data_IF_788487700753
#
_entry.id   IF_788487700753
#
_cell.length_a   1.000
_cell.length_b   1.000
_cell.length_c   1.000
_cell.angle_alpha   90.00
_cell.angle_beta   90.00
_cell.angle_gamma   90.00
#
_symmetry.space_group_name_H-M   'P 1'
#
loop_
_entity.id
_entity.type
_entity.pdbx_description
1 polymer ?
#
# COMPACT_ATOMS: atom_id res chain seq x y z
N UNK A 1 4.85 -25.55 10.80
CA UNK A 1 3.92 -24.05 9.77
C UNK A 1 4.85 -23.24 10.50
N UNK A 2 5.01 -22.05 9.90
CA UNK A 2 5.74 -20.82 10.01
C UNK A 2 4.76 -19.85 10.73
N UNK A 3 4.79 -19.39 12.16
CA UNK A 3 3.73 -18.11 11.64
C UNK A 3 3.12 -17.26 10.90
N UNK A 4 2.09 -17.13 10.15
CA UNK A 4 1.76 -15.72 9.35
C UNK A 4 2.06 -14.47 9.23
N UNK A 5 2.28 -14.49 10.79
CA UNK A 5 2.51 -13.08 11.03
C UNK A 5 3.66 -12.76 11.23
N UNK A 6 4.71 -13.54 10.73
CA UNK A 6 6.21 -13.06 10.54
C UNK A 6 6.92 -13.11 9.04
N UNK A 7 5.48 -13.37 8.25
CA UNK A 7 5.44 -12.92 6.81
C UNK A 7 6.31 -12.15 6.72
N UNK A 8 7.17 -11.61 5.75
CA UNK A 8 7.88 -10.14 5.31
C UNK A 8 6.75 -9.31 4.67
N UNK A 9 5.94 -9.99 3.69
CA UNK A 9 4.97 -9.76 2.96
C UNK A 9 4.16 -8.88 3.62
N UNK A 10 3.41 -9.76 4.75
CA UNK A 10 2.15 -9.44 5.64
C UNK A 10 2.61 -8.38 6.33
N UNK A 11 3.92 -8.25 7.06
CA UNK A 11 4.50 -6.82 7.92
C UNK A 11 4.68 -5.60 7.06
N UNK A 12 5.11 -5.90 5.48
CA UNK A 12 5.26 -5.00 4.81
C UNK A 12 3.76 -4.96 4.69
N UNK A 13 2.66 -5.19 4.55
CA UNK A 13 1.44 -4.48 3.57
C UNK A 13 0.73 -4.02 4.90
N UNK A 14 0.77 -4.51 5.76
CA UNK A 14 0.18 -3.79 7.84
C UNK A 14 1.05 -2.31 7.61
N UNK A 15 2.16 -2.41 7.57
CA UNK A 15 2.76 -0.89 6.98
C UNK A 15 2.57 -0.09 6.22
N UNK A 16 1.90 -0.75 5.20
CA UNK A 16 1.35 0.23 4.08
C UNK A 16 -0.06 0.64 4.25
N UNK A 17 -0.37 -0.34 4.77
CA UNK A 17 -1.90 0.38 5.37
C UNK A 17 -2.11 1.21 6.86
N UNK A 18 -0.97 1.32 7.08
CA UNK A 18 -0.78 2.40 8.62
C UNK A 18 -0.52 3.87 7.48
N UNK A 19 0.20 3.38 6.35
CA UNK A 19 0.17 5.02 5.87
C UNK A 19 -0.62 5.17 5.31
N UNK A 20 -1.85 4.40 4.85
CA UNK A 20 -3.04 4.52 4.33
C UNK A 20 -3.78 5.35 5.19
N UNK A 21 -4.08 5.07 6.51
CA UNK A 21 -4.68 5.59 7.67
C UNK A 21 -4.05 6.96 7.99
N UNK A 22 -2.82 7.26 7.97
CA UNK A 22 -1.88 8.38 7.70
C UNK A 22 -2.59 9.68 6.43
N UNK A 23 -2.80 8.71 5.79
CA UNK A 23 -2.89 9.49 4.86
C UNK A 23 -4.55 10.33 4.65
N UNK A 24 -5.35 9.77 5.13
CA UNK A 24 -6.77 9.63 5.29
C UNK A 24 -6.82 10.72 6.23
N UNK A 25 -5.65 10.42 7.20
CA UNK A 25 -6.16 12.15 8.49
C UNK A 25 -5.71 13.18 7.83
N UNK A 26 -4.35 13.36 6.57
CA UNK A 26 -3.88 14.09 6.37
C UNK A 26 -4.71 15.17 5.29
N UNK A 27 -5.62 13.98 4.88
CA UNK A 27 -6.85 14.46 3.83
C UNK A 27 -7.61 15.51 4.84
N UNK A 28 -8.39 14.48 5.26
CA UNK A 28 -9.39 15.08 6.39
C UNK A 28 -8.87 17.09 7.10
N UNK A 29 -7.34 16.92 7.61
CA UNK A 29 -6.91 17.97 7.92
C UNK A 29 -6.27 19.14 6.35
N UNK A 30 -6.04 18.55 5.73
CA UNK A 30 -5.99 19.55 4.34
C UNK A 30 -7.52 20.57 4.10
N UNK A 31 -9.04 19.31 4.19
CA UNK A 31 -9.86 19.84 3.43
C UNK A 31 -10.23 20.46 5.24
N UNK A 32 -10.19 20.44 5.95
CA UNK A 32 -10.68 21.34 6.98
C UNK A 32 -9.64 22.51 7.18
N UNK A 33 -8.48 22.83 6.73
CA UNK A 33 -7.24 24.15 6.45
C UNK A 33 -7.97 24.63 5.37
N UNK A 34 -8.67 24.14 3.98
CA UNK A 34 -8.97 24.78 3.10
C UNK A 34 -10.22 25.12 2.83
N UNK A 35 -11.06 24.80 3.72
CA UNK A 35 -12.65 25.58 4.50
C UNK A 35 -11.78 26.63 5.33
N UNK A 36 -11.03 26.33 6.26
CA UNK A 36 -10.66 27.50 6.77
C UNK A 36 -10.25 28.83 6.02
N UNK A 37 -9.55 28.48 5.13
CA UNK A 37 -8.54 29.75 4.74
C UNK A 37 -9.69 30.25 3.78
N UNK A 38 -10.51 29.37 3.10
CA UNK A 38 -11.91 30.21 2.21
C UNK A 38 -13.12 30.72 3.36
N UNK A 39 -13.22 30.40 4.53
CA UNK A 39 -13.89 31.59 5.23
C UNK A 39 -12.64 32.54 5.86
N UNK A 40 -11.74 32.85 5.70
CA UNK A 40 -11.02 33.25 6.40
C UNK A 40 -10.68 35.19 5.90
N UNK A 41 -10.68 35.97 7.08
CA UNK A 41 -11.12 37.38 7.09
C UNK A 41 -9.47 37.73 6.82
N UNK A 42 -9.49 38.99 6.17
CA UNK A 42 -8.22 39.51 5.74
C UNK A 42 -7.50 39.99 6.39
N UNK A 43 -7.45 40.01 8.04
CA UNK A 43 -6.10 39.84 9.33
C UNK A 43 -6.43 38.10 9.36
N UNK A 44 -6.76 37.33 9.03
CA UNK A 44 -6.11 35.94 9.24
C UNK A 44 -5.91 34.85 8.11
N UNK A 45 -6.14 35.71 6.89
CA UNK A 45 -5.96 34.69 5.63
C UNK A 45 -4.60 34.61 5.46
N UNK A 46 -3.84 35.18 5.79
CA UNK A 46 -2.22 34.73 5.90
C UNK A 46 -1.86 33.53 6.60
N UNK A 47 -2.12 33.77 7.60
CA UNK A 47 -2.69 32.33 8.67
C UNK A 47 -2.86 30.98 8.35
N UNK A 48 -3.96 31.20 7.48
CA UNK A 48 -4.80 30.18 7.19
C UNK A 48 -3.96 29.38 5.82
N UNK A 49 -3.56 30.22 4.94
CA UNK A 49 -3.05 29.79 3.76
C UNK A 49 -2.03 29.44 4.16
N UNK A 50 -0.86 29.81 5.19
CA UNK A 50 0.65 28.91 5.57
C UNK A 50 0.43 27.86 6.00
N UNK A 51 -1.26 27.82 7.15
CA UNK A 51 -2.08 25.92 7.68
C UNK A 51 -2.20 25.05 6.01
N UNK A 52 -2.77 25.59 5.46
CA UNK A 52 -3.25 25.06 4.33
C UNK A 52 -2.19 24.30 4.04
N UNK A 53 -1.02 25.30 3.15
CA UNK A 53 0.25 24.85 2.42
C UNK A 53 0.46 23.72 3.33
N UNK A 54 0.88 23.96 4.86
CA UNK A 54 1.70 23.12 5.25
C UNK A 54 1.15 21.67 5.49
N UNK A 55 -0.53 21.88 5.45
CA UNK A 55 -1.21 20.67 5.32
C UNK A 55 -1.08 19.95 3.94
N UNK A 56 -1.23 20.94 3.24
CA UNK A 56 -1.04 20.00 1.82
C UNK A 56 -0.14 19.44 1.05
N UNK A 57 1.41 19.98 2.30
CA UNK A 57 2.74 19.54 1.95
C UNK A 57 2.82 17.81 2.74
N UNK A 58 2.36 17.81 3.90
CA UNK A 58 2.51 16.68 4.79
C UNK A 58 1.59 15.60 3.79
N UNK A 59 0.24 16.23 3.30
CA UNK A 59 -0.51 14.52 2.54
C UNK A 59 0.07 14.54 1.26
N UNK A 60 0.53 15.38 0.73
CA UNK A 60 1.65 14.96 -1.25
C UNK A 60 2.73 14.09 -0.19
N UNK A 61 3.69 14.44 0.36
CA UNK A 61 4.61 13.70 1.09
C UNK A 61 3.96 12.03 1.36
N UNK A 62 2.96 11.68 2.17
CA UNK A 62 2.12 10.75 2.31
C UNK A 62 1.57 10.05 0.83
N UNK A 63 1.70 10.56 0.38
CA UNK A 63 1.16 10.20 -1.31
C UNK A 63 2.42 9.56 -1.95
N UNK A 64 3.65 10.74 -1.85
CA UNK A 64 4.50 9.72 -2.60
C UNK A 64 5.30 8.62 -2.02
N UNK A 65 5.44 8.56 -0.17
CA UNK A 65 5.69 7.37 0.63
C UNK A 65 4.64 6.25 0.07
N UNK A 66 3.29 6.23 -0.13
CA UNK A 66 2.50 5.25 -0.26
C UNK A 66 2.63 4.16 -1.36
N UNK A 67 2.90 5.68 -2.56
CA UNK A 67 3.15 4.76 -3.78
C UNK A 67 4.82 4.13 -3.92
N UNK A 68 5.50 4.66 -3.05
CA UNK A 68 7.12 4.05 -3.24
C UNK A 68 6.92 2.74 -2.15
N UNK A 69 5.97 2.62 -1.07
CA UNK A 69 6.22 1.01 -0.13
C UNK A 69 5.16 0.52 -1.10
N UNK A 70 4.23 0.80 -1.64
CA UNK A 70 3.53 -0.42 -2.57
C UNK A 70 4.30 -0.73 -4.14
N UNK A 71 5.06 0.01 -4.22
CA UNK A 71 6.26 -0.62 -5.49
C UNK A 71 7.28 -1.81 -4.96
N UNK A 72 7.87 -1.05 -3.66
CA UNK A 72 8.56 -2.03 -2.73
C UNK A 72 8.34 -3.23 -2.61
N UNK A 73 6.77 -3.13 -1.84
CA UNK A 73 6.26 -4.94 -1.28
C UNK A 73 6.34 -5.60 -2.42
N UNK A 74 6.38 -5.04 -4.13
CA UNK A 74 5.90 -6.18 -5.06
C UNK A 74 7.51 -6.72 -5.39
N UNK A 75 8.46 -6.49 -4.44
CA UNK A 75 9.63 -6.72 -4.85
C UNK A 75 9.78 -8.15 -3.17
N UNK A 76 9.00 -8.04 -2.49
CA UNK A 76 9.19 -8.79 -1.25
C UNK A 76 8.50 -9.67 -1.52
N UNK A 77 9.64 -11.41 -1.14
CA UNK A 77 8.68 -12.80 -1.52
C UNK A 77 7.94 -12.97 -0.58
N UNK A 78 6.84 -13.13 -1.08
CA UNK A 78 5.90 -14.15 0.26
C UNK A 78 6.08 -15.53 0.41
N UNK A 79 6.42 -15.22 1.63
CA UNK A 79 6.70 -16.89 2.27
C UNK A 79 5.63 -17.86 2.71
N UNK A 80 4.29 -17.04 2.98
CA UNK A 80 3.03 -17.97 2.91
C UNK A 80 2.16 -17.92 2.18
N UNK A 81 0.65 -18.39 1.96
CA UNK A 81 -0.09 -18.23 1.12
C UNK A 81 -0.85 -16.78 1.91
N UNK A 82 -0.98 -15.99 3.27
CA UNK A 82 -1.27 -15.38 3.50
C UNK A 82 -0.69 -13.94 3.78
N UNK A 83 0.79 -13.98 3.46
CA UNK A 83 1.37 -13.50 2.84
C UNK A 83 1.39 -12.63 1.16
N UNK A 84 1.38 -13.90 0.38
CA UNK A 84 0.87 -13.84 -1.22
C UNK A 84 -0.40 -13.10 -1.58
N UNK A 85 -1.50 -13.36 -0.26
CA UNK A 85 -2.88 -12.74 -0.66
C UNK A 85 -2.14 -11.27 -0.14
N UNK A 86 -1.68 -10.77 1.24
CA UNK A 86 -1.63 -9.50 1.77
C UNK A 86 -1.11 -8.81 0.35
N UNK A 87 0.07 -9.10 -0.09
CA UNK A 87 0.25 -8.68 -1.25
C UNK A 87 -0.82 -8.20 -2.54
N UNK A 88 -1.05 -9.24 -2.58
CA UNK A 88 -2.07 -9.09 -4.02
C UNK A 88 -3.28 -7.88 -3.92
N UNK A 89 -3.62 -7.89 -2.09
CA UNK A 89 -4.50 -6.90 -1.81
C UNK A 89 -4.28 -5.70 -1.88
N UNK A 90 -2.82 -5.55 -1.83
CA UNK A 90 -1.89 -3.94 -2.00
C UNK A 90 -1.95 -3.49 -3.45
N UNK A 91 -2.09 -4.48 -3.99
CA UNK A 91 -1.66 -4.20 -5.74
C UNK A 91 -3.00 -4.20 -6.11
N UNK A 92 -4.19 -4.48 -5.79
CA UNK A 92 -5.42 -4.02 -6.18
C UNK A 92 -6.23 -3.12 -6.00
N UNK A 93 -5.22 -2.46 -5.02
CA UNK A 93 -5.56 -1.38 -4.20
C UNK A 93 -4.57 -0.14 -4.44
N UNK A 94 -3.86 -0.17 -4.61
CA UNK A 94 -2.80 0.77 -4.92
C UNK A 94 -2.80 1.19 -6.78
N UNK A 95 -2.45 0.40 -7.41
CA UNK A 95 -2.53 0.25 -8.59
C UNK A 95 -4.17 0.94 -9.40
N UNK A 96 -5.19 0.64 -8.68
CA UNK A 96 -6.66 0.53 -9.12
C UNK A 96 -6.46 0.39 -10.95
N UNK A 97 -6.28 -0.87 -10.77
CA UNK A 97 -6.44 -1.30 -12.39
C UNK A 97 -7.29 -1.03 -13.41
N UNK A 98 -7.01 0.40 -14.19
CA UNK A 98 -7.58 0.44 -14.84
C UNK A 98 -8.46 0.18 -16.31
N UNK A 99 -9.05 0.21 -16.62
CA UNK A 99 -9.46 -0.72 -17.81
C UNK A 99 -8.68 -0.09 -18.95
N UNK A 100 -8.02 1.18 -18.81
CA UNK A 100 -7.57 1.65 -19.94
C UNK A 100 -5.99 1.61 -19.17
N UNK A 101 -5.42 1.30 -18.43
CA UNK A 101 -3.95 0.89 -18.49
C UNK A 101 -3.05 -0.44 -19.21
N UNK A 102 -2.96 -0.27 -20.56
CA UNK A 102 -2.23 -0.65 -21.90
C UNK A 102 -1.53 -1.89 -21.68
N UNK A 103 -1.37 -1.98 -19.77
CA UNK A 103 -0.04 -2.89 -19.96
C UNK A 103 -0.49 -4.06 -18.92
N UNK A 104 -1.39 -4.89 -19.54
CA UNK A 104 -1.61 -6.04 -18.36
C UNK A 104 -0.32 -7.47 -18.88
N UNK A 105 -0.50 -8.58 -18.28
CA UNK A 105 0.13 -7.91 -16.90
C UNK A 105 0.81 -7.10 -16.30
N UNK A 106 0.15 -6.28 -15.29
CA UNK A 106 0.90 -5.66 -13.82
C UNK A 106 1.98 -6.40 -13.29
N UNK A 107 3.23 -5.90 -13.66
CA UNK A 107 4.52 -6.40 -12.62
C UNK A 107 4.47 -6.96 -11.70
N UNK A 108 3.56 -6.12 -11.09
CA UNK A 108 2.96 -6.39 -9.08
C UNK A 108 2.26 -7.66 -9.06
N UNK A 109 1.55 -8.26 -10.26
CA UNK A 109 0.49 -9.45 -10.28
C UNK A 109 1.45 -10.53 -10.76
N UNK A 110 2.22 -10.23 -12.02
CA UNK A 110 3.46 -11.44 -11.73
C UNK A 110 4.40 -11.76 -10.78
N UNK A 111 4.18 -11.16 -9.94
CA UNK A 111 5.48 -10.89 -8.46
C UNK A 111 4.16 -11.98 -7.70
N UNK A 112 2.96 -11.29 -7.50
CA UNK A 112 2.18 -12.48 -6.82
C UNK A 112 2.07 -13.86 -7.31
N UNK A 113 1.95 -13.99 -8.66
CA UNK A 113 2.09 -15.06 -9.70
C UNK A 113 3.08 -16.36 -9.29
N UNK A 114 4.28 -16.00 -9.02
CA UNK A 114 5.62 -15.75 -9.11
C UNK A 114 5.51 -16.67 -6.93
N UNK A 115 5.25 -16.28 -6.33
CA UNK A 115 5.22 -16.66 -4.64
C UNK A 115 3.80 -17.43 -4.89
N UNK A 116 2.92 -17.16 -5.49
CA UNK A 116 2.28 -19.08 -5.65
C UNK A 116 2.39 -20.25 -6.13
N UNK A 117 3.02 -20.08 -7.34
CA UNK A 117 3.94 -21.41 -7.61
C UNK A 117 4.55 -21.85 -7.34
N UNK A 118 6.01 -20.99 -6.74
CA UNK A 118 6.22 -21.55 -5.69
C UNK A 118 6.30 -22.23 -4.25
N UNK A 119 4.93 -21.65 -3.94
CA UNK A 119 4.07 -22.34 -2.62
C UNK A 119 3.71 -23.35 -2.71
N UNK A 120 2.93 -23.79 -4.22
CA UNK A 120 2.09 -24.63 -4.07
C UNK A 120 3.29 -25.91 -4.90
N UNK A 121 4.55 -25.10 -5.76
CA UNK A 121 5.39 -26.76 -5.75
C UNK A 121 6.21 -27.34 -4.38
N UNK A 122 6.08 -26.80 -3.57
CA UNK A 122 6.56 -26.58 -2.24
C UNK A 122 5.65 -27.51 -1.27
N UNK A 123 4.27 -27.19 -1.31
CA UNK A 123 3.08 -27.99 -0.72
C UNK A 123 3.23 -29.23 -1.53
N UNK A 124 3.36 -29.69 -2.92
CA UNK A 124 3.54 -30.94 -3.49
C UNK A 124 4.64 -31.29 -3.41
N UNK A 125 5.55 -30.98 -3.30
CA UNK A 125 7.29 -31.50 -2.95
C UNK A 125 7.36 -32.15 -1.40
N UNK A 126 6.63 -31.74 -0.57
CA UNK A 126 6.26 -32.65 0.28
C UNK A 126 5.07 -33.29 0.87
N UNK A 127 4.42 -33.10 0.46
CA UNK A 127 3.49 -34.39 0.08
C UNK A 127 4.05 -35.98 -0.59
N UNK A 128 4.75 -35.70 -1.78
CA UNK A 128 5.24 -36.86 -2.65
C UNK A 128 6.93 -37.62 -0.94
N UNK A 129 6.82 -37.04 -0.48
CA UNK A 129 8.05 -37.18 1.06
C UNK A 129 7.58 -38.09 1.96
N UNK A 130 6.44 -37.26 2.29
CA UNK A 130 5.39 -38.27 3.57
C UNK A 130 4.67 -39.37 3.14
N UNK A 131 5.09 -40.31 2.18
CA UNK A 131 4.30 -40.97 1.68
C UNK A 131 5.76 -42.16 1.08
N UNK A 132 6.82 -42.20 1.94
CA UNK A 132 7.55 -42.93 1.55
C UNK A 132 8.63 -43.53 2.87
#
# INVERSE_FOLDING_TARGET
>A
MSDPMQDPAVLKSLQWQRHCDRLEEAVRLTSARERALHNATDGGRDEAQRLFVAAAKVRDDFIDDLEAQASALVHVPAQSFEGAAAKLAVVIRAEEPSPTDPTPPFPALRSVKADLDRLIAAMKGNAANDDG
#
